data_IF_984973701693
#
_entry.id   IF_984973701693
#
_cell.length_a   1.000
_cell.length_b   1.000
_cell.length_c   1.000
_cell.angle_alpha   90.00
_cell.angle_beta   90.00
_cell.angle_gamma   90.00
#
_symmetry.space_group_name_H-M   'P 1'
#
loop_
_entity.id
_entity.type
_entity.pdbx_description
1 polymer ?
#
# COMPACT_ATOMS: atom_id res chain seq x y z
N UNK A 1 12.57 -29.11 13.44
CA UNK A 1 11.96 -28.75 11.96
C UNK A 1 11.28 -27.75 11.45
N UNK A 2 10.20 -28.05 12.46
CA UNK A 2 9.16 -26.92 12.00
C UNK A 2 9.28 -25.78 12.65
N UNK A 3 9.88 -25.05 13.30
CA UNK A 3 10.87 -23.61 13.81
C UNK A 3 11.24 -23.05 12.74
N UNK A 4 12.63 -23.81 11.82
CA UNK A 4 12.83 -23.39 10.93
C UNK A 4 12.19 -22.95 9.55
N UNK A 5 10.96 -23.87 8.78
CA UNK A 5 10.07 -23.65 8.01
C UNK A 5 9.47 -22.32 8.56
N UNK A 6 8.80 -21.93 9.79
CA UNK A 6 8.06 -21.36 10.24
C UNK A 6 8.72 -19.75 9.94
N UNK A 7 9.92 -20.01 10.68
CA UNK A 7 10.88 -18.91 10.40
C UNK A 7 11.31 -18.29 8.31
N UNK A 8 11.31 -19.20 7.96
CA UNK A 8 11.60 -19.22 6.35
C UNK A 8 10.40 -18.76 5.93
N UNK A 9 9.02 -19.02 5.95
CA UNK A 9 7.59 -18.54 5.67
C UNK A 9 7.75 -17.31 5.99
N UNK A 10 8.03 -16.85 7.12
CA UNK A 10 8.32 -14.99 7.39
C UNK A 10 8.98 -14.32 6.86
N UNK A 11 9.74 -14.80 6.36
CA UNK A 11 11.11 -13.86 5.49
C UNK A 11 10.60 -13.81 3.88
N UNK A 12 9.76 -14.97 3.52
CA UNK A 12 9.38 -14.77 2.52
C UNK A 12 8.37 -13.58 2.07
N UNK A 13 7.50 -13.67 3.59
CA UNK A 13 6.51 -12.54 3.48
C UNK A 13 6.84 -10.97 3.21
N UNK A 14 7.64 -11.33 4.50
CA UNK A 14 8.46 -9.95 4.23
C UNK A 14 9.19 -8.96 2.95
N UNK A 15 9.36 -10.65 1.78
CA UNK A 15 10.22 -9.88 0.77
C UNK A 15 9.20 -9.38 -0.26
N UNK A 16 8.47 -9.94 -0.12
CA UNK A 16 6.86 -9.34 -1.40
C UNK A 16 6.61 -8.28 -1.29
N UNK A 17 6.17 -7.61 -0.08
CA UNK A 17 5.86 -6.38 0.38
C UNK A 17 7.27 -5.20 0.00
N UNK A 18 7.94 -5.73 0.11
CA UNK A 18 9.34 -4.47 0.07
C UNK A 18 9.57 -4.24 -1.42
N UNK A 19 8.87 -5.22 -2.45
CA UNK A 19 9.30 -4.73 -3.46
C UNK A 19 8.13 -3.78 -4.14
N UNK A 20 6.64 -3.38 -3.51
CA UNK A 20 5.95 -3.12 -3.38
C UNK A 20 6.02 -1.28 -3.24
N UNK A 21 6.72 -1.81 -2.23
CA UNK A 21 7.10 -0.44 -1.06
C UNK A 21 8.34 0.01 -1.78
N UNK A 22 9.21 -0.55 -2.76
CA UNK A 22 10.46 -0.26 -3.09
C UNK A 22 9.73 0.82 -4.20
N UNK A 23 8.78 0.28 -5.34
CA UNK A 23 8.58 0.75 -6.42
C UNK A 23 7.69 1.79 -6.14
N UNK A 24 6.91 2.27 -4.79
CA UNK A 24 5.97 3.12 -4.76
C UNK A 24 6.78 4.65 -4.39
N UNK A 25 8.16 4.44 -3.60
CA UNK A 25 8.92 5.32 -3.35
C UNK A 25 9.49 5.84 -4.14
N UNK A 26 10.18 5.19 -5.39
CA UNK A 26 10.62 5.50 -6.49
C UNK A 26 9.61 6.52 -7.34
N UNK A 27 8.20 6.07 -7.29
CA UNK A 27 7.40 6.88 -7.83
C UNK A 27 7.40 8.13 -7.55
N UNK A 28 7.01 8.23 -5.90
CA UNK A 28 6.81 8.98 -4.87
C UNK A 28 8.08 10.23 -5.39
N UNK A 29 9.15 9.98 -4.81
CA UNK A 29 10.51 10.52 -5.45
C UNK A 29 10.76 11.46 -6.49
N UNK A 30 10.35 10.81 -7.22
CA UNK A 30 9.85 11.42 -8.92
C UNK A 30 8.85 12.67 -8.88
N UNK A 31 7.62 12.74 -7.90
CA UNK A 31 7.40 14.00 -7.59
C UNK A 31 7.42 15.17 -6.92
N UNK A 32 6.91 16.45 -7.23
CA UNK A 32 7.57 17.34 -6.88
C UNK A 32 7.58 17.60 -5.12
N UNK A 33 7.88 17.80 -4.62
CA UNK A 33 8.14 18.09 -3.20
C UNK A 33 7.31 18.63 -2.46
N UNK A 34 6.12 19.64 -2.92
CA UNK A 34 4.88 19.98 -2.81
C UNK A 34 3.95 19.22 -2.72
N UNK A 35 3.96 17.75 -3.11
CA UNK A 35 2.84 17.11 -3.63
C UNK A 35 2.67 16.32 -2.35
N UNK A 36 1.52 16.66 -2.05
CA UNK A 36 0.82 15.73 -0.65
C UNK A 36 0.12 14.55 -1.25
N UNK A 37 0.70 13.12 -0.89
CA UNK A 37 0.24 11.80 -1.35
C UNK A 37 -0.40 11.23 -0.42
N UNK A 38 -1.38 10.23 -0.49
CA UNK A 38 -1.95 9.64 0.25
C UNK A 38 -1.90 8.26 -0.15
N UNK A 39 -2.08 6.63 -0.08
CA UNK A 39 -2.19 5.68 -0.73
C UNK A 39 -2.64 4.66 0.59
N UNK A 40 -3.57 3.74 0.14
CA UNK A 40 -3.93 2.74 0.78
C UNK A 40 -4.31 1.53 -0.25
N UNK A 41 -3.37 0.54 0.22
CA UNK A 41 -3.30 -0.77 -0.59
C UNK A 41 -3.60 -2.22 -0.44
N UNK A 42 -5.03 -2.49 -0.47
CA UNK A 42 -5.30 -3.50 0.23
C UNK A 42 -5.24 -4.94 -0.61
N UNK A 43 -5.71 -6.10 0.04
CA UNK A 43 -5.79 -7.08 -0.34
C UNK A 43 -7.26 -7.10 -0.63
N UNK A 44 -7.41 -7.55 -2.07
CA UNK A 44 -9.02 -7.79 -2.33
C UNK A 44 -9.80 -8.76 -1.92
N UNK A 45 -8.78 -9.92 -1.43
CA UNK A 45 -9.56 -11.47 -0.94
C UNK A 45 -10.25 -11.01 0.34
N UNK A 46 -9.28 -10.43 1.33
CA UNK A 46 -9.39 -10.49 2.53
C UNK A 46 -9.31 -9.24 3.33
N UNK A 47 -9.30 -7.80 2.36
CA UNK A 47 -9.23 -6.50 2.86
C UNK A 47 -7.73 -6.14 3.85
N UNK A 48 -7.02 -6.99 3.90
CA UNK A 48 -5.85 -6.78 4.86
C UNK A 48 -4.86 -5.41 3.83
N UNK A 49 -4.67 -4.76 4.83
CA UNK A 49 -3.51 -3.53 4.57
C UNK A 49 -2.11 -4.53 4.10
N UNK A 50 -2.19 -3.85 2.84
CA UNK A 50 -0.57 -4.49 2.44
C UNK A 50 0.61 -3.11 2.84
N UNK A 51 -0.43 -2.36 2.13
CA UNK A 51 0.45 -1.05 2.42
C UNK A 51 -0.48 0.34 2.49
N UNK A 52 -0.14 1.61 3.60
CA UNK A 52 -0.59 2.92 3.70
C UNK A 52 0.56 3.70 3.73
N UNK A 53 0.27 4.86 3.60
CA UNK A 53 1.01 6.00 3.49
C UNK A 53 0.12 7.14 3.35
N UNK A 54 -0.15 7.87 5.15
CA UNK A 54 -0.90 8.96 4.96
C UNK A 54 -2.80 9.04 4.79
N UNK A 55 -2.93 7.54 4.35
CA UNK A 55 -4.19 6.97 4.13
C UNK A 55 -5.57 7.56 4.93
N UNK A 56 -4.95 8.02 6.36
CA UNK A 56 -5.80 8.75 6.91
C UNK A 56 -5.79 10.39 7.22
N UNK A 57 -5.47 11.28 6.05
CA UNK A 57 -5.42 12.11 5.41
C UNK A 57 -6.36 12.75 4.46
N UNK A 58 -7.66 13.65 5.10
CA UNK A 58 -8.26 14.29 4.03
C UNK A 58 -7.82 14.85 2.83
N UNK A 59 -8.04 14.19 2.03
CA UNK A 59 -7.95 14.24 0.21
C UNK A 59 -9.02 14.64 -0.85
N UNK A 60 -8.79 15.50 -1.60
CA UNK A 60 -9.92 15.83 -2.41
C UNK A 60 -10.08 14.45 -3.31
N UNK A 61 -11.31 13.86 -3.28
CA UNK A 61 -11.43 12.63 -4.25
C UNK A 61 -11.42 12.91 -5.64
N UNK A 62 -11.63 14.28 -6.28
CA UNK A 62 -12.09 14.25 -7.62
C UNK A 62 -13.10 13.82 -8.42
N UNK A 63 -12.78 13.37 -9.51
CA UNK A 63 -13.74 12.29 -10.08
C UNK A 63 -14.35 11.33 -9.11
N UNK A 64 -13.42 10.52 -8.75
CA UNK A 64 -13.49 9.50 -7.87
C UNK A 64 -14.37 9.85 -6.37
N UNK A 65 -15.04 10.73 -6.20
CA UNK A 65 -16.33 10.85 -5.69
C UNK A 65 -17.68 10.29 -6.41
N UNK A 66 -17.18 9.70 -7.73
CA UNK A 66 -18.69 8.81 -8.80
C UNK A 66 -18.50 7.52 -7.73
N UNK A 67 -17.18 7.09 -7.38
CA UNK A 67 -17.33 5.57 -6.77
C UNK A 67 -18.18 5.35 -5.69
N UNK A 68 -18.66 6.56 -5.02
CA UNK A 68 -19.79 6.47 -3.71
C UNK A 68 -21.03 7.06 -4.03
N UNK A 69 -21.47 7.75 -5.29
CA UNK A 69 -22.45 7.96 -6.00
C UNK A 69 -23.23 7.11 -6.69
N UNK A 70 -22.09 6.00 -7.08
CA UNK A 70 -22.90 4.83 -7.82
C UNK A 70 -23.00 3.58 -7.27
N UNK A 71 -22.70 3.39 -6.00
CA UNK A 71 -22.71 2.32 -4.93
C UNK A 71 -24.44 2.43 -4.61
#
# INVERSE_FOLDING_TARGET
>A
MTKTIFIFLLLVSLSLNAQINSKLQKIISDLPASTNVAISILNANNGEIILEKNSAIPMIPASNTKLFTTA
#
